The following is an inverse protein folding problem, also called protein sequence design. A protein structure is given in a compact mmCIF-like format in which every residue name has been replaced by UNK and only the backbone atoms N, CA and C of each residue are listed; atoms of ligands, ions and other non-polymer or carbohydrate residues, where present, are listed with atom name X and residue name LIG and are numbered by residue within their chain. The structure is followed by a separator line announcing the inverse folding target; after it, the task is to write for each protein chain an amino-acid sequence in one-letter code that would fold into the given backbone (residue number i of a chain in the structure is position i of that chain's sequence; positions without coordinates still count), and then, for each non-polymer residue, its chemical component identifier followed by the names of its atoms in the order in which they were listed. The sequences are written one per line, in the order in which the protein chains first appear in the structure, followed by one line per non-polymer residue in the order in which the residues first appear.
data_IF_529780819936
#
_entry.id   IF_529780819936
#
_cell.length_a   1.000
_cell.length_b   1.000
_cell.length_c   1.000
_cell.angle_alpha   90.00
_cell.angle_beta   90.00
_cell.angle_gamma   90.00
#
_symmetry.space_group_name_H-M   'P 1'
#
loop_
_entity.id
_entity.type
_entity.pdbx_description
1 polymer ?
#
# COMPACT_ATOMS: atom_id res chain seq x y z
N UNK A 1 -18.74 12.90 -15.50
CA UNK A 1 -17.72 13.06 -16.02
C UNK A 1 -16.67 12.37 -15.18
N UNK A 2 -15.53 11.61 -16.09
CA UNK A 2 -14.28 11.12 -15.42
C UNK A 2 -13.56 12.20 -14.79
N UNK A 3 -13.44 12.32 -13.71
CA UNK A 3 -12.66 13.40 -13.58
C UNK A 3 -11.20 12.93 -13.71
N UNK A 4 -10.61 12.74 -14.35
CA UNK A 4 -8.94 12.17 -14.77
C UNK A 4 -8.07 13.03 -14.57
N UNK A 5 -7.29 12.98 -13.66
CA UNK A 5 -6.23 14.19 -12.79
C UNK A 5 -5.26 14.49 -14.26
N UNK A 6 -4.89 15.34 -14.64
CA UNK A 6 -4.31 15.91 -16.00
C UNK A 6 -2.88 16.54 -15.58
N UNK A 7 -1.96 15.92 -15.51
CA UNK A 7 -0.39 16.25 -14.79
C UNK A 7 0.11 17.30 -15.85
N UNK A 8 0.01 18.51 -15.08
CA UNK A 8 1.03 19.80 -15.52
C UNK A 8 2.62 19.64 -15.21
N UNK A 9 2.87 18.71 -14.60
CA UNK A 9 4.20 19.23 -13.79
C UNK A 9 4.64 18.04 -13.15
N UNK A 10 5.73 17.17 -12.88
CA UNK A 10 6.54 15.95 -12.09
C UNK A 10 7.61 15.94 -11.63
N UNK A 11 8.07 16.27 -10.22
CA UNK A 11 9.21 16.17 -9.74
C UNK A 11 9.49 15.31 -9.04
N UNK A 12 10.93 14.52 -9.40
CA UNK A 12 12.12 13.62 -8.58
C UNK A 12 12.53 14.27 -7.73
N UNK A 13 12.27 13.69 -6.31
CA UNK A 13 13.17 14.16 -4.98
C UNK A 13 14.32 13.01 -4.90
N UNK A 14 15.21 12.89 -4.71
CA UNK A 14 16.09 11.37 -3.87
C UNK A 14 16.35 12.14 -2.80
N UNK A 15 15.89 11.42 -1.78
CA UNK A 15 16.48 11.88 -0.38
C UNK A 15 17.20 10.93 -0.17
N UNK A 16 18.35 11.73 0.26
CA UNK A 16 19.86 10.69 0.61
C UNK A 16 19.35 9.40 1.73
N UNK A 17 18.48 9.15 2.39
CA UNK A 17 18.02 8.52 3.22
C UNK A 17 17.15 7.25 2.74
N UNK A 18 17.86 6.91 1.34
CA UNK A 18 17.32 5.36 0.61
C UNK A 18 15.76 5.65 0.70
N UNK A 19 15.41 6.98 0.58
CA UNK A 19 13.95 6.79 -0.38
C UNK A 19 14.03 8.05 -1.79
N UNK A 20 12.81 7.76 -2.10
CA UNK A 20 12.46 8.63 -3.36
C UNK A 20 10.72 9.00 -3.02
N UNK A 21 11.28 10.71 -3.71
CA UNK A 21 9.79 11.05 -3.36
C UNK A 21 9.23 11.40 -5.03
N UNK A 22 8.01 10.92 -5.56
CA UNK A 22 7.79 11.45 -7.03
C UNK A 22 6.40 12.67 -6.39
N UNK A 23 6.58 13.48 -7.06
CA UNK A 23 5.29 14.61 -6.73
C UNK A 23 4.91 15.04 -8.45
N UNK A 24 3.36 14.81 -8.10
CA UNK A 24 2.79 15.11 -9.26
C UNK A 24 1.14 16.01 -9.28
N UNK A 25 1.73 17.46 -10.12
CA UNK A 25 1.41 18.72 -10.10
C UNK A 25 -0.22 18.32 -10.91
N UNK A 26 -1.09 18.57 -10.69
CA UNK A 26 -2.75 18.80 -11.39
C UNK A 26 -2.92 19.97 -12.13
N UNK A 27 -3.36 19.95 -13.22
CA UNK A 27 -4.08 21.24 -13.77
C UNK A 27 -5.16 21.91 -12.71
N UNK A 28 -6.05 20.98 -12.06
CA UNK A 28 -6.74 21.67 -11.37
C UNK A 28 -6.40 21.86 -10.12
N UNK A 29 -5.21 22.33 -9.66
CA UNK A 29 -4.24 22.46 -8.21
C UNK A 29 -4.01 21.31 -7.66
N UNK A 30 -4.83 20.08 -7.95
CA UNK A 30 -4.05 18.72 -7.35
C UNK A 30 -2.42 18.61 -6.84
N UNK A 31 -1.97 18.04 -6.01
CA UNK A 31 -0.43 17.52 -5.85
C UNK A 31 -0.59 16.10 -4.87
N UNK A 32 0.66 15.73 -5.69
CA UNK A 32 0.20 14.32 -5.32
C UNK A 32 1.71 13.53 -4.65
N UNK A 33 1.80 13.49 -3.53
CA UNK A 33 3.77 13.03 -3.30
C UNK A 33 3.41 11.89 -3.13
N UNK A 34 4.26 11.01 -3.89
CA UNK A 34 4.54 9.30 -3.80
C UNK A 34 5.74 9.30 -2.82
N UNK A 35 5.52 8.68 -1.78
CA UNK A 35 7.26 8.58 -0.81
C UNK A 35 7.56 6.75 -0.84
N UNK A 36 8.72 6.21 -1.74
CA UNK A 36 8.64 4.91 -1.70
C UNK A 36 10.24 4.80 -1.44
N UNK A 37 11.13 3.26 -0.73
CA UNK A 37 12.02 2.90 -0.90
C UNK A 37 13.08 3.14 -2.21
N UNK A 38 13.53 3.81 -2.77
CA UNK A 38 14.82 4.10 -3.95
C UNK A 38 14.54 2.92 -4.43
N UNK A 39 15.55 1.74 -3.56
CA UNK A 39 15.88 0.35 -4.34
C UNK A 39 16.90 0.40 -5.34
N UNK A 40 17.36 1.65 -5.44
CA UNK A 40 18.50 1.79 -6.75
C UNK A 40 17.52 2.66 -8.02
N UNK A 41 16.26 2.54 -7.60
CA UNK A 41 15.22 3.63 -8.67
C UNK A 41 15.48 5.20 -8.87
N UNK A 42 15.87 5.58 -10.11
CA UNK A 42 15.64 6.94 -10.19
C UNK A 42 15.25 7.43 -11.69
N UNK A 43 14.58 9.20 -11.35
CA UNK A 43 14.33 9.22 -12.74
C UNK A 43 12.97 9.09 -13.12
N UNK A 44 12.99 8.48 -14.16
CA UNK A 44 11.27 8.40 -15.02
C UNK A 44 11.23 6.58 -14.49
N UNK A 45 12.29 6.23 -13.99
CA UNK A 45 11.83 4.50 -13.70
C UNK A 45 10.98 4.91 -11.84
N UNK A 46 11.38 5.53 -11.28
CA UNK A 46 10.73 6.20 -10.28
C UNK A 46 9.24 6.75 -10.28
N UNK A 47 9.12 7.81 -11.33
CA UNK A 47 8.16 7.91 -11.89
C UNK A 47 6.88 6.97 -12.31
N UNK A 48 7.46 5.83 -12.71
CA UNK A 48 6.57 4.65 -13.51
C UNK A 48 6.35 4.30 -12.52
N UNK A 49 7.13 3.57 -11.02
CA UNK A 49 6.93 2.90 -10.14
C UNK A 49 5.60 3.87 -9.25
N UNK A 50 5.81 5.33 -9.40
CA UNK A 50 5.10 5.99 -8.68
C UNK A 50 3.55 5.81 -9.15
N UNK A 51 3.59 5.95 -10.43
CA UNK A 51 2.19 5.71 -11.15
C UNK A 51 1.71 4.61 -11.12
N UNK A 52 2.92 3.25 -10.50
CA UNK A 52 1.77 2.18 -10.57
C UNK A 52 1.62 1.54 -9.31
N UNK A 53 2.13 2.16 -8.27
CA UNK A 53 1.74 2.59 -6.85
C UNK A 53 0.13 2.97 -6.63
N UNK A 54 0.21 4.15 -7.74
CA UNK A 54 -1.51 4.92 -7.33
C UNK A 54 -2.33 4.16 -7.52
N UNK A 55 -2.26 3.74 -8.77
CA UNK A 55 -3.04 2.74 -9.53
C UNK A 55 -3.00 1.41 -8.76
N UNK A 56 -2.35 0.88 -7.82
CA UNK A 56 -2.86 -0.10 -7.31
C UNK A 56 -3.62 0.42 -5.96
N UNK A 57 -3.09 1.53 -5.35
CA UNK A 57 -3.79 1.95 -4.46
C UNK A 57 -5.45 2.16 -4.69
N UNK A 58 -5.68 2.90 -6.15
CA UNK A 58 -7.41 2.67 -6.33
C UNK A 58 -7.84 1.51 -6.48
N UNK A 59 -6.91 0.38 -6.75
CA UNK A 59 -7.21 -0.71 -6.62
C UNK A 59 -8.09 -1.45 -5.22
N UNK A 60 -7.24 -1.10 -4.21
CA UNK A 60 -7.71 -1.46 -3.20
C UNK A 60 -8.72 -0.50 -2.03
N UNK A 61 -8.63 0.72 -2.68
CA UNK A 61 -9.62 1.79 -1.95
C UNK A 61 -11.05 1.37 -2.28
N UNK A 62 -11.61 0.42 -3.41
CA UNK A 62 -12.62 0.14 -3.81
C UNK A 62 -13.24 -1.35 -2.43
N UNK A 63 -12.42 -1.85 -2.60
CA UNK A 63 -12.80 -2.99 -1.29
C UNK A 63 -12.47 -2.31 -0.20
N UNK A 64 -12.20 -1.06 0.46
CA UNK A 64 -12.10 -0.15 1.73
C UNK A 64 -13.26 0.41 2.02
N UNK A 65 -14.00 0.21 3.30
CA UNK A 65 -14.57 1.73 3.87
C UNK A 65 -13.84 2.16 4.45
N UNK A 66 -13.85 3.75 3.87
CA UNK A 66 -13.47 4.88 3.83
C UNK A 66 -13.47 5.08 5.52
N UNK A 67 -14.41 4.83 6.26
CA UNK A 67 -14.30 5.13 7.56
C UNK A 67 -12.84 4.41 8.61
N UNK A 68 -12.72 2.93 7.92
CA UNK A 68 -11.71 2.29 8.96
C UNK A 68 -10.14 2.53 8.61
N UNK A 69 -9.98 3.83 7.78
CA UNK A 69 -8.38 3.89 7.71
C UNK A 69 -7.81 5.27 8.96
N UNK A 70 -7.78 4.18 9.70
CA UNK A 70 -6.72 5.58 11.20
C UNK A 70 -5.25 5.74 10.66
N UNK A 71 -5.18 6.91 10.54
CA UNK A 71 -3.80 7.53 9.47
C UNK A 71 -3.21 7.90 10.79
N UNK A 72 -3.48 7.36 12.01
CA UNK A 72 -2.16 8.36 13.41
C UNK A 72 -1.85 6.91 13.94
N UNK A 73 -1.09 6.45 12.95
CA UNK A 73 0.40 5.84 13.19
C UNK A 73 1.75 6.67 13.57
N UNK A 74 1.66 7.32 14.40
CA UNK A 74 2.43 8.08 14.93
C UNK A 74 4.18 7.57 15.51
N UNK A 75 5.20 7.73 14.49
CA UNK A 75 6.30 6.72 14.68
C UNK A 75 6.37 6.68 16.70
N UNK A 76 6.38 5.11 16.88
CA UNK A 76 6.79 4.66 18.04
C UNK A 76 8.45 5.33 18.48
N UNK A 77 9.06 6.54 18.70
CA UNK A 77 9.75 6.48 19.83
C UNK A 77 9.95 5.23 20.78
N UNK A 78 11.06 4.47 20.81
CA UNK A 78 11.18 3.64 22.04
C UNK A 78 10.89 3.84 23.29
N UNK A 79 9.89 3.53 23.93
CA UNK A 79 9.30 3.02 25.34
C UNK A 79 8.66 2.00 25.86
N UNK A 80 10.01 1.20 26.93
CA UNK A 80 9.03 -0.04 26.82
C UNK A 80 7.77 0.36 28.19
N UNK A 81 6.84 -0.86 27.96
CA UNK A 81 5.67 -0.21 28.74
C UNK A 81 4.52 -1.50 27.86
N UNK A 82 4.55 -2.40 28.57
CA UNK A 82 3.85 -3.66 28.42
C UNK A 82 1.91 -3.90 28.10
N UNK A 83 1.35 -4.12 27.08
CA UNK A 83 0.58 -4.95 26.87
C UNK A 83 0.30 -5.59 25.66
N UNK A 84 0.14 -6.69 25.63
CA UNK A 84 -0.47 -7.82 24.40
C UNK A 84 -1.92 -7.69 23.87
N UNK A 85 -2.24 -7.48 22.63
CA UNK A 85 -2.84 -8.10 22.14
C UNK A 85 -2.83 -8.66 20.83
N UNK A 86 -2.23 -9.44 20.02
CA UNK A 86 -1.68 -9.80 18.96
C UNK A 86 -3.24 -10.64 18.19
N UNK A 87 -3.99 -9.79 17.40
CA UNK A 87 -4.97 -10.73 16.89
C UNK A 87 -4.44 -12.10 16.28
N UNK A 88 -4.92 -12.80 16.95
CA UNK A 88 -4.77 -14.53 16.26
C UNK A 88 -4.53 -14.59 14.94
N UNK A 89 -3.44 -15.02 14.72
CA UNK A 89 -4.08 -15.57 12.79
C UNK A 89 -4.79 -16.68 12.85
N UNK A 90 -6.37 -15.94 12.34
CA UNK A 90 -7.18 -17.09 12.03
C UNK A 90 -6.51 -18.36 11.19
N UNK A 91 -6.18 -19.27 11.53
CA UNK A 91 -5.80 -20.48 11.16
C UNK A 91 -7.20 -20.98 10.62
N UNK A 92 -7.28 -20.86 8.69
CA UNK A 92 -8.38 -22.26 8.13
C UNK A 92 -7.94 -23.23 8.43
N UNK A 93 -8.46 -24.01 9.15
CA UNK A 93 -8.60 -25.31 9.87
C UNK A 93 -9.36 -26.10 8.28
N UNK A 94 -8.61 -26.47 7.71
CA UNK A 94 -9.00 -27.24 6.25
C UNK A 94 -9.90 -28.58 7.01
N UNK A 95 -10.79 -28.03 6.92
CA UNK A 95 -12.20 -29.50 7.73
C UNK A 95 -11.39 -30.74 7.24
N UNK A 96 -11.94 -31.50 7.95
CA UNK A 96 -11.60 -33.21 8.47
C UNK A 96 -12.97 -33.61 6.79
N UNK A 97 -11.94 -34.41 5.57
CA UNK A 97 -12.80 -34.96 5.04
C UNK A 97 -13.08 -36.22 5.02
N UNK A 98 -14.43 -36.71 5.36
CA UNK A 98 -14.47 -37.93 5.79
C UNK A 98 -14.16 -38.74 4.15
N UNK A 99 -13.41 -39.81 4.78
CA UNK A 99 -13.20 -40.89 3.70
C UNK A 99 -13.97 -41.83 3.11
N UNK A 100 -14.47 -41.60 1.65
CA UNK A 100 -15.26 -42.47 1.32
C UNK A 100 -15.16 -43.85 1.11
N UNK A 101 -16.01 -44.34 2.28
CA UNK A 101 -15.61 -46.72 2.22
C UNK A 101 -16.14 -46.75 0.79
N UNK A 102 -14.96 -47.28 0.37
CA UNK A 102 -15.36 -48.37 -1.56
C UNK A 102 -14.39 -49.53 -1.46
N UNK A 103 -14.93 -50.40 -1.11
CA UNK A 103 -15.21 -52.14 -1.29
C UNK A 103 -13.93 -52.35 -2.24
N UNK A 104 -13.19 -53.39 -1.70
CA UNK A 104 -12.18 -54.36 -2.82
C UNK A 104 -12.03 -55.57 -2.00
N UNK A 105 -12.70 -56.70 -2.25
CA UNK A 105 -12.20 -58.04 -2.20
C UNK A 105 -13.57 -58.90 -1.58
#
# INVERSE_FOLDING_TARGET
MEASMQLIDIHVNDANDGMVTVEFQGEGGELVSVKMAAGGVQGDAAINRAKAVMVQLTTFAEDRNPSQVDWNHEREEGGEGASETKPDPVVLSLGDVPSPAGSAA
#
